data_IF_229884555595
#
_entry.id   IF_229884555595
#
_cell.length_a   1.000
_cell.length_b   1.000
_cell.length_c   1.000
_cell.angle_alpha   90.00
_cell.angle_beta   90.00
_cell.angle_gamma   90.00
#
_symmetry.space_group_name_H-M   'P 1'
#
loop_
_entity.id
_entity.type
_entity.pdbx_description
1 polymer ?
#
# COMPACT_ATOMS: atom_id res chain seq x y z
N UNK A 1 -11.84 -12.22 -0.66
CA UNK A 1 -10.67 -11.76 -0.81
C UNK A 1 -10.94 -10.22 -0.44
N UNK A 2 -10.21 -9.75 0.57
CA UNK A 2 -10.41 -8.46 1.18
C UNK A 2 -9.04 -7.60 1.28
N UNK A 3 -8.25 -7.54 0.16
CA UNK A 3 -7.50 -6.72 -0.47
C UNK A 3 -8.00 -5.37 -1.80
N UNK A 4 -7.89 -4.40 -1.29
CA UNK A 4 -8.00 -3.29 -2.27
C UNK A 4 -8.13 -2.14 -1.93
N UNK A 5 -9.07 -0.97 -2.11
CA UNK A 5 -9.46 0.46 -1.30
C UNK A 5 -10.37 -0.32 -0.41
N UNK A 6 -9.76 0.65 0.76
CA UNK A 6 -10.21 0.61 1.90
C UNK A 6 -12.14 1.59 2.16
N UNK A 7 -12.47 1.13 2.82
CA UNK A 7 -13.85 2.22 3.29
C UNK A 7 -13.65 3.52 3.68
N UNK A 8 -12.46 3.41 4.27
CA UNK A 8 -12.53 5.34 4.12
C UNK A 8 -11.90 5.92 3.14
N UNK A 9 -11.13 5.43 2.22
CA UNK A 9 -10.85 6.35 1.16
C UNK A 9 -11.67 6.22 0.10
N UNK A 10 -12.45 4.92 0.10
CA UNK A 10 -13.78 5.12 -1.08
C UNK A 10 -14.72 6.16 -0.28
N UNK A 11 -14.99 6.72 0.68
CA UNK A 11 -15.68 7.20 1.30
C UNK A 11 -15.48 8.66 1.09
N UNK A 12 -13.72 8.84 1.22
CA UNK A 12 -13.17 9.70 1.03
C UNK A 12 -13.33 10.37 -0.47
N UNK A 13 -13.29 9.98 -1.14
CA UNK A 13 -13.51 10.27 -2.23
C UNK A 13 -14.85 10.19 -3.18
N UNK A 14 -15.95 9.84 -2.46
CA UNK A 14 -17.11 10.33 -2.67
C UNK A 14 -17.51 11.26 -1.85
N UNK A 15 -17.24 11.39 -0.78
CA UNK A 15 -17.40 12.64 -0.05
C UNK A 15 -16.88 14.11 -0.92
N UNK A 16 -15.74 13.73 -1.90
CA UNK A 16 -15.07 14.58 -2.55
C UNK A 16 -16.11 15.03 -3.58
N UNK A 17 -16.84 13.99 -4.30
CA UNK A 17 -17.55 14.34 -5.29
C UNK A 17 -18.97 14.61 -5.17
N UNK A 18 -19.65 14.35 -3.90
CA UNK A 18 -20.86 14.46 -3.61
C UNK A 18 -21.42 15.57 -2.60
N UNK A 19 -20.50 15.72 -1.61
CA UNK A 19 -20.24 16.57 -0.76
C UNK A 19 -19.23 17.79 -0.54
N UNK A 20 -18.34 18.52 -1.35
CA UNK A 20 -17.31 18.89 -1.72
C UNK A 20 -16.45 19.32 -0.17
N UNK A 21 -16.12 18.30 0.35
CA UNK A 21 -15.34 17.48 1.35
C UNK A 21 -14.10 17.21 0.11
N UNK A 22 -12.40 18.16 0.64
CA UNK A 22 -11.54 17.89 0.05
C UNK A 22 -10.64 16.46 0.55
N UNK A 23 -9.75 16.13 -0.26
CA UNK A 23 -8.87 15.07 0.59
C UNK A 23 -7.67 15.09 0.12
N UNK A 24 -7.02 14.91 0.69
CA UNK A 24 -5.65 14.17 -0.35
C UNK A 24 -4.82 13.87 1.55
N UNK A 25 -3.54 13.15 0.43
CA UNK A 25 -2.39 12.30 1.66
C UNK A 25 -1.40 13.00 1.37
N UNK A 26 -0.57 13.59 2.16
CA UNK A 26 0.68 14.25 1.70
C UNK A 26 1.49 13.23 1.78
N UNK A 27 1.85 12.05 2.51
CA UNK A 27 2.47 11.24 2.11
C UNK A 27 2.29 9.73 2.37
N UNK A 28 2.02 8.82 1.37
CA UNK A 28 1.68 7.72 1.62
C UNK A 28 2.47 6.55 1.78
N UNK A 29 1.83 5.47 3.08
CA UNK A 29 3.32 4.58 3.29
C UNK A 29 2.82 3.29 3.05
N UNK A 30 3.97 2.69 2.57
CA UNK A 30 3.37 0.94 2.43
C UNK A 30 3.97 0.06 3.71
N UNK A 31 3.60 -0.87 4.05
CA UNK A 31 3.66 -1.88 4.93
C UNK A 31 3.42 -3.23 4.18
N UNK A 32 4.68 -4.22 4.65
CA UNK A 32 4.33 -5.90 4.20
C UNK A 32 3.89 -6.41 4.87
N UNK A 33 2.95 -7.35 4.20
CA UNK A 33 2.30 -8.27 4.66
C UNK A 33 2.62 -9.82 4.18
N UNK A 34 2.67 -10.72 4.92
CA UNK A 34 3.10 -12.40 3.85
C UNK A 34 1.56 -12.71 3.67
N UNK A 35 0.52 -12.33 3.81
CA UNK A 35 -0.70 -12.71 3.16
C UNK A 35 -1.84 -11.57 2.95
N UNK A 36 -3.28 -12.07 2.38
CA UNK A 36 -3.91 -10.94 2.03
C UNK A 36 -4.63 -10.12 3.77
N UNK A 37 -4.37 -8.79 3.88
CA UNK A 37 -4.62 -8.13 4.86
C UNK A 37 -5.68 -8.14 5.37
N UNK A 38 -6.76 -8.36 5.05
CA UNK A 38 -8.12 -8.13 5.39
C UNK A 38 -8.52 -6.85 5.16
N UNK A 39 -9.89 -6.16 5.56
CA UNK A 39 -10.94 -5.32 5.33
C UNK A 39 -9.86 -4.01 6.06
N UNK A 40 -9.76 -4.31 6.87
CA UNK A 40 -9.23 -3.40 7.62
C UNK A 40 -7.76 -3.21 7.89
N UNK A 41 -6.63 -3.88 6.94
CA UNK A 41 -5.49 -4.02 7.01
C UNK A 41 -4.66 -4.30 7.41
N UNK A 42 -4.84 -4.85 8.34
CA UNK A 42 -3.98 -5.54 10.06
C UNK A 42 -3.53 -6.95 9.67
N UNK A 43 -4.68 -7.49 9.54
CA UNK A 43 -4.00 -9.41 9.37
C UNK A 43 -2.63 -9.51 8.57
N UNK A 44 -2.16 -10.55 9.24
CA UNK A 44 -0.88 -11.10 8.55
C UNK A 44 -0.21 -10.17 8.12
N UNK A 45 0.79 -9.39 8.98
CA UNK A 45 2.02 -8.10 8.84
C UNK A 45 3.11 -9.01 8.98
N UNK A 46 3.77 -8.20 8.25
CA UNK A 46 5.22 -9.27 8.08
C UNK A 46 6.11 -8.88 9.42
N UNK A 47 7.07 -9.64 9.78
CA UNK A 47 7.96 -9.27 10.88
C UNK A 47 8.51 -7.55 10.97
N UNK A 48 9.00 -7.41 9.69
CA UNK A 48 9.39 -5.97 9.36
C UNK A 48 8.14 -5.37 9.46
N UNK A 49 7.88 -4.22 10.42
CA UNK A 49 6.62 -3.93 10.95
C UNK A 49 7.19 -2.12 10.34
N UNK A 50 8.32 -1.81 9.60
CA UNK A 50 8.23 -0.31 9.47
C UNK A 50 7.69 0.20 7.87
N UNK A 51 7.21 1.60 8.10
CA UNK A 51 6.95 1.57 6.50
C UNK A 51 7.91 2.08 5.78
N UNK A 52 7.43 2.13 4.71
CA UNK A 52 8.18 3.43 4.25
C UNK A 52 7.17 4.23 3.03
N UNK A 53 7.90 5.43 2.83
CA UNK A 53 6.93 6.27 2.01
C UNK A 53 7.37 5.87 0.61
N UNK A 54 5.80 6.09 0.08
CA UNK A 54 6.05 5.61 -1.26
C UNK A 54 5.59 6.49 -2.16
N UNK A 55 5.82 6.79 -3.41
CA UNK A 55 5.06 7.90 -4.58
C UNK A 55 4.89 6.94 -5.62
N UNK A 56 3.62 8.17 -6.62
CA UNK A 56 2.95 7.41 -7.07
C UNK A 56 2.97 8.47 -8.65
N UNK A 57 3.12 7.61 -9.97
CA UNK A 57 3.40 8.41 -10.87
C UNK A 57 1.67 8.85 -10.99
N UNK A 58 1.41 10.32 -12.06
CA UNK A 58 -0.20 10.80 -12.00
C UNK A 58 -1.21 9.82 -12.36
N UNK A 59 -2.62 9.71 -12.24
CA UNK A 59 -3.49 8.94 -12.31
C UNK A 59 -3.29 8.58 -13.70
N UNK A 60 -3.64 7.34 -14.17
CA UNK A 60 -3.85 7.10 -15.58
C UNK A 60 -4.44 5.64 -15.89
N UNK A 61 -6.09 5.83 -16.55
CA UNK A 61 -6.92 4.86 -16.59
C UNK A 61 -7.19 4.05 -15.37
N UNK A 62 -7.39 4.97 -14.21
CA UNK A 62 -8.06 4.94 -12.73
C UNK A 62 -7.49 4.37 -12.17
N UNK A 63 -5.76 3.72 -12.55
CA UNK A 63 -4.87 3.61 -11.81
C UNK A 63 -3.74 4.55 -11.10
N UNK A 64 -2.86 3.84 -9.89
CA UNK A 64 -2.22 4.57 -9.54
C UNK A 64 -0.58 3.39 -9.73
N UNK A 65 0.20 3.73 -10.22
CA UNK A 65 1.65 2.90 -9.58
C UNK A 65 2.41 3.40 -9.26
N UNK A 66 3.24 2.75 -8.42
CA UNK A 66 4.77 3.48 -7.72
C UNK A 66 5.91 3.76 -9.17
N UNK A 67 6.37 5.13 -8.44
CA UNK A 67 6.85 5.22 -9.51
C UNK A 67 9.00 5.14 -8.99
N UNK A 68 9.04 4.82 -8.15
CA UNK A 68 10.46 4.81 -7.51
C UNK A 68 10.57 3.30 -6.61
N UNK A 69 11.49 2.87 -6.89
CA UNK A 69 12.13 1.79 -5.80
C UNK A 69 12.18 1.97 -4.38
N UNK A 70 11.84 0.97 -3.29
CA UNK A 70 11.57 1.31 -2.18
C UNK A 70 12.67 0.03 -1.55
N UNK A 71 13.54 0.32 -0.52
CA UNK A 71 14.07 -0.46 -0.10
C UNK A 71 14.22 -0.33 1.44
N UNK A 72 13.97 -1.29 2.27
CA UNK A 72 14.29 -1.77 3.58
C UNK A 72 15.71 -2.56 3.75
N UNK A 73 16.20 -1.72 4.83
CA UNK A 73 17.81 -2.07 4.83
C UNK A 73 17.92 -2.78 6.28
N UNK A 74 18.93 -3.97 6.39
CA UNK A 74 18.70 -4.72 7.58
C UNK A 74 17.46 -5.39 7.82
N UNK A 75 16.69 -5.94 6.66
CA UNK A 75 15.43 -6.10 7.61
C UNK A 75 14.87 -7.08 8.32
N UNK A 76 14.06 -7.04 9.19
CA UNK A 76 13.75 -7.62 10.40
C UNK A 76 12.77 -9.21 10.05
N UNK A 77 13.63 -10.42 10.41
CA UNK A 77 12.79 -11.85 9.77
C UNK A 77 13.19 -11.99 8.43
N UNK A 78 12.82 -13.38 8.14
CA UNK A 78 13.31 -14.08 7.50
C UNK A 78 11.83 -14.76 6.62
N UNK A 79 11.43 -13.65 5.64
CA UNK A 79 10.08 -14.16 5.06
C UNK A 79 9.93 -13.77 3.97
N UNK A 80 8.42 -13.97 3.37
CA UNK A 80 7.66 -14.09 1.70
C UNK A 80 6.68 -12.86 1.99
N UNK A 81 7.09 -11.85 1.47
CA UNK A 81 6.23 -10.69 1.46
C UNK A 81 5.14 -11.05 0.02
N UNK A 82 3.99 -11.28 0.61
CA UNK A 82 2.91 -11.58 -0.93
C UNK A 82 1.83 -10.25 -1.13
N UNK A 83 1.85 -9.58 0.11
CA UNK A 83 0.63 -8.45 -0.36
C UNK A 83 1.49 -7.20 0.81
N UNK A 84 0.79 -5.76 0.55
CA UNK A 84 0.73 -4.33 1.30
C UNK A 84 -0.21 -3.99 1.66
N UNK A 85 0.55 -3.32 2.78
CA UNK A 85 -0.70 -2.01 3.08
C UNK A 85 -0.42 -0.86 2.78
N UNK A 86 -1.31 0.34 2.31
CA UNK A 86 -1.06 1.58 2.23
C UNK A 86 -1.59 2.66 3.15
N UNK A 87 -0.75 3.44 3.99
CA UNK A 87 -1.77 3.99 4.72
C UNK A 87 -0.94 5.80 4.53
N UNK A 88 -1.97 6.47 5.27
CA UNK A 88 -1.72 7.99 5.26
C UNK A 88 -0.82 8.55 6.28
N UNK A 89 -0.34 7.80 7.09
CA UNK A 89 0.90 7.92 8.26
C UNK A 89 1.99 7.12 8.70
N UNK A 90 2.99 7.73 8.81
CA UNK A 90 4.53 6.03 9.32
C UNK A 90 3.93 5.55 10.41
N UNK A 91 2.88 5.34 10.92
CA UNK A 91 2.43 4.97 12.11
C UNK A 91 1.11 5.70 12.53
N UNK A 92 0.20 4.49 13.29
CA UNK A 92 -1.42 4.65 12.93
C UNK A 92 -1.57 5.62 11.86
N UNK A 93 -2.82 6.28 11.75
CA UNK A 93 -3.50 6.77 11.00
C UNK A 93 -4.41 5.61 10.12
N UNK A 94 -4.59 6.18 8.67
CA UNK A 94 -5.85 5.42 7.99
C UNK A 94 -5.69 4.52 7.18
N UNK A 95 -6.46 3.23 6.88
CA UNK A 95 -6.00 1.90 6.11
C UNK A 95 -6.34 2.89 4.57
N UNK A 96 -5.54 3.02 3.96
CA UNK A 96 -6.18 3.50 2.12
C UNK A 96 -6.38 2.17 1.39
N UNK A 97 -5.30 1.28 1.43
CA UNK A 97 -5.48 0.43 0.20
C UNK A 97 -5.13 -1.04 0.73
N UNK A 98 -4.77 -2.12 -0.22
CA UNK A 98 -4.32 -2.86 -0.56
C UNK A 98 -3.53 -3.62 -1.77
N UNK A 99 -2.46 -4.71 -1.58
CA UNK A 99 -2.74 -5.04 -2.97
C UNK A 99 -1.61 -6.47 -2.45
N UNK A 100 -1.61 -7.01 -3.37
CA UNK A 100 -0.42 -8.29 -3.61
C UNK A 100 0.90 -7.74 -4.35
N UNK A 101 1.95 -8.29 -4.27
CA UNK A 101 3.22 -7.98 -4.82
C UNK A 101 3.89 -9.44 -4.72
N UNK A 102 4.62 -8.89 -6.05
CA UNK A 102 5.74 -10.22 -6.66
C UNK A 102 7.01 -10.09 -6.13
N UNK A 103 7.67 -10.01 -5.23
CA UNK A 103 8.84 -9.19 -5.07
C UNK A 103 9.82 -10.66 -4.35
N UNK A 104 8.95 -11.76 -4.05
CA UNK A 104 9.93 -12.95 -3.49
C UNK A 104 10.24 -12.38 -1.84
N UNK A 105 10.68 -13.95 -1.33
CA UNK A 105 11.53 -14.29 0.09
C UNK A 105 12.57 -13.07 -0.23
N UNK A 106 12.96 -12.91 1.57
CA UNK A 106 14.01 -12.35 2.16
C UNK A 106 14.68 -12.82 3.06
N UNK A 107 15.71 -12.34 3.49
CA UNK A 107 16.53 -13.11 4.81
C UNK A 107 16.96 -11.79 6.01
N UNK A 108 16.70 -11.65 6.88
CA UNK A 108 16.91 -11.20 8.19
C UNK A 108 18.09 -10.68 8.15
N UNK A 109 18.38 -9.34 8.20
CA UNK A 109 19.66 -8.41 7.83
C UNK A 109 19.75 -8.25 6.53
N UNK A 110 19.57 -8.81 5.44
CA UNK A 110 19.48 -8.00 4.33
C UNK A 110 18.75 -6.50 3.69
N UNK A 111 19.43 -6.31 2.72
CA UNK A 111 18.55 -5.11 2.10
C UNK A 111 17.40 -5.77 1.11
N UNK A 112 16.31 -5.09 1.43
CA UNK A 112 14.92 -5.74 0.41
C UNK A 112 14.79 -4.82 -0.30
N UNK A 113 14.56 -4.73 -1.41
CA UNK A 113 14.22 -3.67 -2.43
C UNK A 113 12.82 -3.91 -3.31
N UNK A 114 11.85 -3.54 -3.74
CA UNK A 114 10.46 -3.36 -4.02
C UNK A 114 10.15 -2.34 -5.15
N UNK A 115 10.73 -2.65 -6.69
CA UNK A 115 11.37 -1.83 -7.72
C UNK A 115 10.06 -1.18 -7.80
N UNK A 116 10.01 0.03 -8.56
CA UNK A 116 8.73 0.64 -9.42
C UNK A 116 7.88 0.43 -9.78
N UNK A 117 6.88 0.85 -9.76
CA UNK A 117 5.60 -0.18 -10.49
C UNK A 117 4.95 -1.34 -9.87
N UNK A 118 5.73 -1.83 -8.72
CA UNK A 118 5.04 -3.28 -7.88
C UNK A 118 4.16 -2.16 -7.01
N UNK A 119 3.61 -1.35 -6.96
CA UNK A 119 2.51 -1.13 -5.88
C UNK A 119 1.62 -0.45 -6.69
N UNK A 120 0.83 -0.87 -6.57
CA UNK A 120 -0.41 0.01 -7.50
C UNK A 120 -1.78 -0.41 -6.46
N UNK A 121 -2.59 0.34 -7.43
CA UNK A 121 -4.05 0.28 -7.19
C UNK A 121 -5.25 0.96 -8.05
N UNK A 122 -6.19 0.73 -8.27
CA UNK A 122 -7.36 0.65 -9.34
C UNK A 122 -8.69 1.21 -8.97
N UNK A 123 -9.62 1.83 -9.51
CA UNK A 123 -10.52 2.20 -9.85
C UNK A 123 -11.21 1.37 -10.78
N UNK A 124 -12.62 0.78 -10.54
CA UNK A 124 -13.16 0.05 -11.37
C UNK A 124 -13.63 1.31 -12.41
N UNK A 125 -13.82 1.02 -13.81
CA UNK A 125 -13.79 2.60 -14.75
C UNK A 125 -15.15 1.71 -15.62
N UNK A 126 -16.42 2.94 -16.08
CA UNK A 126 -17.12 2.54 -16.67
C UNK A 126 -16.93 2.31 -18.02
N UNK A 127 -17.64 1.07 -18.74
CA UNK A 127 -16.71 0.62 -19.89
C UNK A 127 -17.83 0.34 -21.17
#
# INVERSE_FOLDING_TARGET
MAHGISAYLGNAWMNALGNATSFSVATPYVKLHTQDPGTAGTAFPATETTRKAVSFSAASAGGLTSDADISWTNISGSQDATHFTCWDNISAGNFLFSGSIVAGAYTAGDTYTITAGSFTTSLTLAS
#
